data_IF_138233259949
#
_entry.id   IF_138233259949
#
_cell.length_a   1.000
_cell.length_b   1.000
_cell.length_c   1.000
_cell.angle_alpha   90.00
_cell.angle_beta   90.00
_cell.angle_gamma   90.00
#
_symmetry.space_group_name_H-M   'P 1'
#
loop_
_entity.id
_entity.type
_entity.pdbx_description
1 polymer ?
#
# COMPACT_ATOMS: atom_id res chain seq x y z
N UNK A 1 18.43 14.73 12.84
CA UNK A 1 18.52 14.08 14.16
C UNK A 1 17.16 15.29 14.66
N UNK A 2 17.01 16.26 14.22
CA UNK A 2 16.22 17.03 14.51
C UNK A 2 14.61 16.61 14.36
N UNK A 3 14.37 16.25 12.94
CA UNK A 3 12.88 15.30 13.28
C UNK A 3 12.77 14.54 13.89
N UNK A 4 13.59 13.90 14.61
CA UNK A 4 13.64 12.62 15.05
C UNK A 4 13.19 12.84 16.38
N UNK A 5 14.13 13.90 16.96
CA UNK A 5 13.30 14.10 18.42
C UNK A 5 12.34 15.36 18.50
N UNK A 6 11.72 16.15 16.99
CA UNK A 6 10.74 16.65 17.24
C UNK A 6 9.50 15.54 17.49
N UNK A 7 9.04 14.30 16.72
CA UNK A 7 8.79 12.98 16.76
C UNK A 7 8.23 12.76 17.85
N UNK A 8 9.98 12.47 18.63
CA UNK A 8 9.62 11.94 20.10
C UNK A 8 9.08 12.36 20.64
N UNK A 9 9.63 14.10 21.10
CA UNK A 9 8.89 14.68 21.83
C UNK A 9 7.31 14.86 21.39
N UNK A 10 6.17 14.74 20.56
CA UNK A 10 4.70 14.73 20.34
C UNK A 10 4.52 12.91 20.54
N UNK A 11 5.38 12.15 20.62
CA UNK A 11 5.14 10.66 21.19
C UNK A 11 5.05 11.04 22.39
N UNK A 12 6.37 11.08 22.67
CA UNK A 12 6.20 10.96 24.38
C UNK A 12 5.18 12.50 25.04
N UNK A 13 4.32 13.02 24.81
CA UNK A 13 3.50 13.87 25.12
C UNK A 13 2.29 13.30 24.83
N UNK A 14 1.79 12.33 23.49
CA UNK A 14 0.96 11.92 23.74
C UNK A 14 0.91 10.79 24.49
N UNK A 15 1.68 9.80 25.17
CA UNK A 15 2.32 8.87 25.56
C UNK A 15 1.70 9.56 27.24
N UNK A 16 1.42 10.17 27.60
CA UNK A 16 1.28 10.69 28.75
C UNK A 16 -0.16 11.17 29.29
N UNK A 17 -0.23 11.78 28.00
CA UNK A 17 -2.09 12.35 28.03
C UNK A 17 -3.13 10.96 27.98
N UNK A 18 -2.70 9.72 26.43
CA UNK A 18 -2.93 8.58 26.68
C UNK A 18 -2.91 7.83 27.56
N UNK A 19 -3.11 7.40 28.85
CA UNK A 19 -3.10 6.63 29.77
C UNK A 19 -3.87 5.03 28.87
N UNK A 20 -2.88 4.39 28.30
CA UNK A 20 -3.41 2.95 27.11
C UNK A 20 -4.04 2.64 28.17
N UNK A 21 -5.43 2.30 27.74
CA UNK A 21 -6.55 1.41 28.16
C UNK A 21 -5.99 0.51 29.17
N UNK A 22 -5.14 0.49 30.66
CA UNK A 22 -5.24 -0.40 31.42
C UNK A 22 -5.31 -1.85 31.78
N UNK A 23 -6.38 -1.77 31.17
CA UNK A 23 -6.94 -3.62 31.21
C UNK A 23 -6.02 -4.74 30.38
N UNK A 24 -5.03 -4.51 29.67
CA UNK A 24 -4.22 -5.52 28.90
C UNK A 24 -3.34 -5.78 30.40
N UNK A 25 -3.10 -6.88 30.80
CA UNK A 25 -2.42 -7.44 31.67
C UNK A 25 -1.02 -7.69 30.63
N UNK A 26 -0.17 -7.13 30.57
CA UNK A 26 0.98 -7.17 29.42
C UNK A 26 0.56 -7.19 28.21
N UNK A 27 1.06 -6.11 27.74
CA UNK A 27 0.35 -5.39 26.17
C UNK A 27 1.39 -6.02 25.23
N UNK A 28 1.48 -6.30 23.99
CA UNK A 28 2.13 -6.49 23.23
C UNK A 28 2.28 -5.41 22.44
N UNK A 29 3.56 -4.34 22.16
CA UNK A 29 3.72 -3.00 21.44
C UNK A 29 4.70 -3.55 19.86
N UNK A 30 3.66 -2.90 19.39
CA UNK A 30 3.72 -2.74 17.64
C UNK A 30 4.17 -1.48 17.30
N UNK A 31 4.98 -0.99 17.00
CA UNK A 31 5.52 0.47 16.00
C UNK A 31 5.50 0.12 14.38
N UNK A 32 4.47 1.09 14.00
CA UNK A 32 4.28 1.49 12.75
C UNK A 32 5.47 2.81 12.25
N UNK A 33 6.17 2.79 11.21
CA UNK A 33 7.25 3.75 10.68
C UNK A 33 7.32 3.71 9.28
N UNK A 34 6.88 5.28 8.73
CA UNK A 34 6.43 5.18 7.82
C UNK A 34 7.41 6.85 7.19
N UNK A 35 8.73 6.53 6.16
CA UNK A 35 9.31 7.91 5.92
C UNK A 35 9.73 8.25 5.10
N UNK A 36 9.91 9.62 4.17
CA UNK A 36 9.81 10.03 3.17
C UNK A 36 11.89 9.36 2.88
N UNK A 37 11.85 9.47 1.16
CA UNK A 37 13.60 9.56 1.24
C UNK A 37 14.00 9.65 1.74
N UNK A 38 13.84 11.18 1.61
CA UNK A 38 15.46 11.73 2.50
C UNK A 38 15.82 11.20 3.80
N UNK A 39 14.89 10.39 4.54
CA UNK A 39 15.31 9.40 5.52
C UNK A 39 15.43 8.08 5.68
N UNK A 40 15.36 7.39 4.50
CA UNK A 40 16.12 6.18 4.05
C UNK A 40 17.20 5.86 4.73
N UNK A 41 18.27 6.27 4.33
CA UNK A 41 19.23 6.44 4.83
C UNK A 41 19.44 6.61 6.49
N UNK A 42 18.93 7.02 7.08
CA UNK A 42 18.60 7.14 8.31
C UNK A 42 17.54 6.23 9.46
N UNK A 43 17.48 5.62 8.40
CA UNK A 43 16.22 4.64 9.16
C UNK A 43 16.72 3.86 10.27
N UNK A 44 17.65 2.71 10.15
CA UNK A 44 18.27 1.99 11.52
C UNK A 44 18.59 3.34 12.72
N UNK A 45 18.95 4.40 12.03
CA UNK A 45 19.07 5.29 13.54
C UNK A 45 18.18 5.92 14.07
N UNK A 46 17.34 6.03 13.53
CA UNK A 46 15.66 6.48 13.69
C UNK A 46 14.94 5.38 14.29
N UNK A 47 15.12 4.13 14.04
CA UNK A 47 14.48 2.58 14.44
C UNK A 47 15.23 2.72 15.96
N UNK A 48 16.47 3.12 16.00
CA UNK A 48 17.34 2.86 17.33
C UNK A 48 16.90 4.05 18.48
N UNK A 49 16.60 5.16 17.83
CA UNK A 49 16.53 6.21 18.75
C UNK A 49 14.75 5.80 19.13
N UNK A 50 14.12 5.77 18.61
CA UNK A 50 12.22 5.11 18.64
C UNK A 50 12.39 3.83 20.15
N UNK A 51 13.00 2.86 19.67
CA UNK A 51 13.38 1.81 20.32
C UNK A 51 13.44 1.98 21.61
N UNK A 52 14.85 2.90 21.97
CA UNK A 52 15.31 3.39 22.89
C UNK A 52 14.27 4.43 23.91
N UNK A 53 13.60 5.54 23.36
CA UNK A 53 13.07 6.38 23.94
C UNK A 53 11.22 6.07 23.96
N UNK A 54 11.03 5.32 23.76
CA UNK A 54 9.15 4.63 23.77
C UNK A 54 9.30 3.06 24.14
N UNK A 55 10.26 2.25 24.17
CA UNK A 55 10.62 0.88 24.32
C UNK A 55 9.82 0.27 23.67
N UNK A 56 9.19 0.39 22.85
CA UNK A 56 8.18 -0.42 21.71
C UNK A 56 9.93 -1.58 21.05
N UNK A 57 9.70 -2.46 20.88
CA UNK A 57 10.81 -3.62 20.24
C UNK A 57 10.76 -3.85 18.45
N UNK A 58 9.16 -4.11 18.70
CA UNK A 58 8.77 -4.20 17.52
C UNK A 58 8.57 -3.45 16.16
N UNK A 59 8.95 -3.33 15.19
CA UNK A 59 8.52 -2.29 14.18
C UNK A 59 8.65 -2.75 12.78
N UNK A 60 7.00 -2.43 12.38
CA UNK A 60 7.04 -2.83 10.90
C UNK A 60 6.72 -1.24 9.99
N UNK A 61 7.19 -1.23 8.91
CA UNK A 61 6.70 0.04 8.00
C UNK A 61 7.76 0.38 6.76
N UNK A 62 8.28 1.87 6.13
CA UNK A 62 8.77 1.26 4.52
C UNK A 62 8.96 2.83 4.95
N UNK A 63 9.40 3.03 3.60
CA UNK A 63 9.53 4.56 2.82
C UNK A 63 8.69 4.33 1.78
N UNK A 64 8.22 5.66 1.46
CA UNK A 64 7.13 6.25 1.14
C UNK A 64 7.65 8.10 -0.09
N UNK A 65 6.73 7.61 -0.92
CA UNK A 65 6.78 9.25 -1.34
C UNK A 65 6.47 10.15 -1.10
N UNK A 66 5.51 9.95 0.48
CA UNK A 66 5.12 10.19 0.81
C UNK A 66 4.47 9.80 2.25
N UNK A 67 4.04 10.51 3.14
CA UNK A 67 3.01 10.06 4.49
C UNK A 67 2.13 11.09 5.31
N UNK A 68 1.61 10.67 5.73
CA UNK A 68 -0.06 11.48 6.01
C UNK A 68 -0.22 10.97 7.75
N UNK A 69 -0.17 11.85 8.55
CA UNK A 69 -0.50 11.33 9.65
C UNK A 69 -1.27 12.32 10.61
N UNK A 70 -2.62 12.52 11.01
CA UNK A 70 -3.43 13.18 12.18
C UNK A 70 -3.79 14.47 10.90
N UNK A 71 -4.02 13.92 9.66
CA UNK A 71 -4.94 15.24 8.99
C UNK A 71 -3.78 16.09 8.16
N UNK A 72 -2.39 15.63 8.34
CA UNK A 72 -1.43 16.74 7.38
C UNK A 72 -0.89 15.52 6.71
N UNK A 73 -0.78 15.75 5.17
CA UNK A 73 -0.11 14.91 3.67
C UNK A 73 1.36 15.71 3.84
N UNK A 74 2.26 14.83 4.01
CA UNK A 74 3.72 15.42 3.19
C UNK A 74 3.90 14.76 2.56
N UNK A 75 3.71 15.21 1.07
CA UNK A 75 4.89 14.81 0.14
C UNK A 75 5.62 15.03 -0.94
N UNK A 76 6.81 14.39 -1.10
CA UNK A 76 8.20 14.51 -1.31
C UNK A 76 9.10 15.74 -0.43
N UNK A 77 8.85 15.94 0.44
CA UNK A 77 9.52 16.67 1.54
C UNK A 77 9.92 15.76 2.45
N UNK A 78 10.84 16.22 3.48
CA UNK A 78 11.62 15.32 4.39
C UNK A 78 10.41 14.83 5.74
N UNK A 79 10.09 13.76 5.80
CA UNK A 79 9.14 13.88 6.77
C UNK A 79 8.65 12.27 7.62
N UNK A 80 8.76 11.87 8.63
CA UNK A 80 8.23 10.45 9.55
C UNK A 80 6.78 10.58 10.01
N UNK A 81 6.19 9.70 9.82
CA UNK A 81 5.51 9.17 10.55
C UNK A 81 5.39 7.92 11.50
N UNK A 82 4.60 7.95 12.50
CA UNK A 82 4.90 6.91 13.48
C UNK A 82 3.68 6.64 14.20
N UNK A 83 3.34 5.26 14.06
CA UNK A 83 2.22 4.84 14.74
C UNK A 83 2.42 3.77 16.39
N UNK A 84 2.29 4.17 16.96
CA UNK A 84 2.38 3.26 18.41
C UNK A 84 0.87 1.87 19.15
N UNK A 85 0.65 1.06 18.70
CA UNK A 85 -0.04 0.67 19.23
C UNK A 85 0.48 -0.59 20.19
N UNK A 86 -0.81 -1.10 20.93
CA UNK A 86 -1.13 -1.57 22.23
C UNK A 86 -2.26 -2.94 21.99
N UNK A 87 -1.73 -4.11 21.47
CA UNK A 87 -2.41 -5.28 21.74
C UNK A 87 -2.68 -6.00 22.89
N UNK A 88 -3.69 -6.85 23.26
CA UNK A 88 -3.30 -7.92 23.83
C UNK A 88 -2.50 -9.09 23.34
N UNK A 89 -1.61 -9.59 24.47
CA UNK A 89 -0.34 -10.39 24.45
C UNK A 89 -1.05 -11.77 23.06
N UNK A 90 0.64 -11.79 22.10
CA UNK A 90 0.13 -12.69 21.02
C UNK A 90 -1.02 -12.58 20.22
N UNK A 91 -1.03 -11.18 20.11
CA UNK A 91 -1.95 -10.53 18.80
C UNK A 91 -1.21 -10.66 17.73
N UNK A 92 0.17 -10.03 17.83
CA UNK A 92 0.62 -9.50 16.27
C UNK A 92 1.84 -10.41 16.41
N UNK A 93 2.22 -10.92 15.07
CA UNK A 93 3.86 -11.21 14.97
C UNK A 93 4.32 -10.50 13.24
N UNK A 94 5.37 -10.49 14.07
CA UNK A 94 6.31 -9.76 12.91
C UNK A 94 6.96 -10.87 12.05
N UNK A 95 6.57 -10.79 10.51
CA UNK A 95 7.31 -11.60 9.73
C UNK A 95 7.97 -10.78 8.50
N UNK A 96 9.37 -11.67 7.92
CA UNK A 96 10.10 -11.42 6.79
C UNK A 96 10.52 -12.15 6.00
N UNK A 97 11.85 -12.47 4.91
CA UNK A 97 12.48 -13.43 5.07
C UNK A 97 13.28 -14.14 6.00
N UNK A 98 13.92 -13.33 6.95
CA UNK A 98 14.37 -14.03 7.81
C UNK A 98 14.05 -14.47 9.37
N UNK A 99 12.62 -13.56 9.71
CA UNK A 99 11.61 -14.39 10.40
C UNK A 99 10.26 -15.00 9.81
N UNK A 100 10.34 -16.29 9.91
CA UNK A 100 9.31 -16.69 9.54
C UNK A 100 7.29 -16.68 9.75
N UNK A 101 6.78 -16.63 9.15
CA UNK A 101 5.49 -16.79 9.53
C UNK A 101 5.19 -18.31 10.56
N UNK A 102 4.26 -17.61 11.34
CA UNK A 102 3.51 -18.85 12.16
C UNK A 102 3.39 -20.21 11.02
N UNK A 103 3.25 -21.55 11.21
CA UNK A 103 2.26 -22.39 10.87
C UNK A 103 1.09 -22.26 10.10
N UNK A 104 0.50 -22.20 9.11
CA UNK A 104 -0.74 -22.35 8.74
C UNK A 104 -2.00 -23.54 9.86
N UNK A 105 -2.66 -22.83 10.19
CA UNK A 105 -3.39 -23.10 11.39
C UNK A 105 -3.04 -24.03 12.60
N UNK A 106 -1.88 -22.67 12.88
CA UNK A 106 -1.56 -22.58 14.68
C UNK A 106 -2.26 -21.37 15.29
N UNK A 107 -2.45 -22.15 16.43
CA UNK A 107 -2.90 -20.82 17.67
C UNK A 107 -1.99 -20.57 18.77
N UNK A 108 -2.44 -19.27 18.90
CA UNK A 108 -1.90 -18.50 19.74
C UNK A 108 -1.73 -19.74 21.37
N UNK A 109 -1.09 -19.21 22.46
CA UNK A 109 -1.32 -19.62 23.71
C UNK A 109 -2.87 -19.64 24.69
N UNK A 110 -3.44 -18.87 24.04
CA UNK A 110 -4.81 -18.49 24.47
C UNK A 110 -5.57 -18.71 23.23
N UNK A 111 -5.34 -20.00 22.88
CA UNK A 111 -6.35 -20.35 21.38
C UNK A 111 -6.91 -19.92 20.58
N UNK A 112 -6.36 -18.54 20.04
CA UNK A 112 -7.10 -17.50 18.84
C UNK A 112 -6.04 -18.07 17.74
N UNK A 113 -6.53 -18.56 16.47
CA UNK A 113 -5.83 -18.20 15.15
C UNK A 113 -4.90 -17.45 14.81
N UNK A 114 -3.72 -18.36 14.79
CA UNK A 114 -2.33 -17.43 14.72
C UNK A 114 -1.84 -16.22 13.67
N UNK A 115 -2.77 -16.53 12.81
CA UNK A 115 -3.05 -15.52 11.32
C UNK A 115 -4.66 -15.30 10.41
N UNK A 116 -4.89 -14.32 10.93
CA UNK A 116 -6.11 -14.14 10.81
C UNK A 116 -6.14 -12.99 9.45
N UNK A 117 -5.33 -12.16 10.23
CA UNK A 117 -5.29 -10.98 8.78
C UNK A 117 -3.35 -10.62 8.86
N UNK A 118 -3.33 -9.86 7.78
CA UNK A 118 -1.72 -9.00 7.53
C UNK A 118 -1.30 -7.80 6.67
N UNK A 119 -0.81 -7.45 7.59
CA UNK A 119 -0.75 -5.95 7.37
C UNK A 119 1.17 -6.10 6.09
N UNK A 120 1.49 -5.55 5.05
CA UNK A 120 2.39 -6.18 4.40
C UNK A 120 3.50 -5.48 3.43
N UNK A 121 4.81 -5.20 4.02
CA UNK A 121 5.21 -4.04 3.20
C UNK A 121 6.13 -5.17 1.76
N UNK A 122 6.01 -4.99 0.62
CA UNK A 122 6.74 -5.03 -0.70
C UNK A 122 7.83 -4.68 -0.92
N UNK A 123 8.56 -5.08 -1.38
CA UNK A 123 9.67 -4.63 -2.31
C UNK A 123 9.60 -4.45 -3.46
N UNK A 124 9.48 -3.73 -4.37
CA UNK A 124 8.78 -3.61 -6.08
C UNK A 124 9.69 -4.51 -6.96
N UNK A 125 11.33 -4.60 -6.78
CA UNK A 125 11.69 -5.44 -7.23
C UNK A 125 12.00 -6.81 -6.82
N UNK A 126 10.86 -7.33 -5.83
CA UNK A 126 10.71 -8.93 -5.60
C UNK A 126 9.99 -9.47 -7.29
N UNK A 127 10.81 -10.76 -7.18
CA UNK A 127 10.49 -11.48 -8.46
C UNK A 127 9.40 -12.27 -7.72
N UNK A 128 8.20 -12.54 -8.56
CA UNK A 128 7.27 -13.71 -8.66
C UNK A 128 6.35 -13.41 -7.50
N UNK A 129 6.20 -11.67 -7.03
CA UNK A 129 5.32 -10.75 -6.47
C UNK A 129 3.47 -11.47 -6.26
N UNK A 130 3.02 -12.08 -7.20
CA UNK A 130 1.44 -12.25 -7.52
C UNK A 130 1.96 -13.87 -6.76
N UNK A 131 2.39 -14.51 -7.19
CA UNK A 131 2.95 -16.05 -6.57
C UNK A 131 2.79 -15.79 -4.93
N UNK A 132 3.62 -15.09 -4.68
CA UNK A 132 4.29 -14.76 -2.72
C UNK A 132 2.71 -14.24 -2.36
N UNK A 133 2.10 -13.45 -2.78
CA UNK A 133 0.69 -12.94 -2.35
C UNK A 133 -0.63 -13.88 -2.33
N UNK A 134 -0.60 -14.79 -3.37
CA UNK A 134 -1.37 -15.85 -3.46
C UNK A 134 -1.06 -16.86 -2.20
N UNK A 135 0.28 -17.47 -2.22
CA UNK A 135 0.89 -18.32 -1.02
C UNK A 135 0.73 -17.86 0.56
N UNK A 136 0.79 -16.19 0.77
CA UNK A 136 0.76 -16.09 1.84
C UNK A 136 -1.43 -15.58 1.89
N UNK A 137 -1.86 -15.01 0.65
CA UNK A 137 -3.32 -15.56 0.75
C UNK A 137 -3.92 -16.88 1.19
N UNK A 138 -3.56 -17.72 0.94
CA UNK A 138 -3.99 -19.28 1.48
C UNK A 138 -3.30 -19.25 2.88
N UNK A 139 -2.40 -18.86 3.61
CA UNK A 139 -1.39 -19.02 4.91
C UNK A 139 -2.67 -18.56 5.71
N UNK A 140 -3.35 -16.89 5.32
CA UNK A 140 -4.05 -15.85 5.90
C UNK A 140 -6.23 -16.53 6.26
N UNK A 141 -6.27 -17.03 7.28
CA UNK A 141 -7.60 -17.42 7.38
C UNK A 141 -8.79 -16.72 6.84
N UNK A 142 -8.71 -14.97 6.99
CA UNK A 142 -10.06 -14.19 6.57
C UNK A 142 -9.57 -13.67 5.20
N UNK A 143 -8.18 -14.33 4.60
CA UNK A 143 -8.09 -13.72 3.35
C UNK A 143 -7.77 -11.96 3.60
N UNK A 144 -7.79 -11.39 4.53
CA UNK A 144 -7.36 -9.95 4.86
C UNK A 144 -5.87 -9.84 4.93
N UNK A 145 -5.77 -9.63 3.58
CA UNK A 145 -4.21 -8.97 3.05
C UNK A 145 -4.36 -7.34 3.00
N UNK A 146 -3.64 -6.58 3.61
CA UNK A 146 -3.83 -5.26 3.26
C UNK A 146 -2.31 -4.53 3.56
N UNK A 147 -1.93 -3.53 2.36
CA UNK A 147 -0.45 -2.72 2.78
C UNK A 147 -0.03 -2.62 1.26
N UNK A 148 0.79 -2.74 0.72
CA UNK A 148 1.61 -2.30 -0.55
C UNK A 148 2.74 -2.46 -0.99
N UNK A 149 3.42 -2.22 -2.16
CA UNK A 149 4.73 -2.05 -2.49
C UNK A 149 5.61 -0.40 -1.62
N UNK A 150 6.65 -0.63 -1.12
CA UNK A 150 7.63 0.50 -0.70
C UNK A 150 8.53 0.62 -1.53
N UNK A 151 7.98 1.89 -1.90
CA UNK A 151 9.01 2.64 -3.03
C UNK A 151 9.25 4.39 -2.75
N UNK A 152 10.10 4.57 -2.89
CA UNK A 152 10.81 6.13 -2.72
C UNK A 152 11.93 6.38 -3.69
N UNK A 153 11.07 7.30 -5.18
CA UNK A 153 12.52 7.14 -6.22
C UNK A 153 13.42 5.74 -6.36
N UNK A 154 14.67 5.56 -5.77
CA UNK A 154 15.28 4.43 -5.93
C UNK A 154 15.48 3.99 -4.98
N UNK A 155 15.20 3.84 -3.80
CA UNK A 155 14.87 3.24 -2.50
C UNK A 155 13.86 2.33 -2.29
N UNK A 156 14.17 1.45 -1.71
CA UNK A 156 13.24 0.26 -1.70
C UNK A 156 13.18 -0.14 -0.04
N UNK A 157 13.41 0.22 0.57
CA UNK A 157 13.73 -0.24 2.11
C UNK A 157 12.49 -0.30 3.03
N UNK A 158 12.13 -1.33 3.49
CA UNK A 158 11.08 -1.61 4.28
C UNK A 158 11.54 -2.34 5.63
N UNK A 159 10.71 -2.53 6.61
CA UNK A 159 10.95 -2.54 7.99
C UNK A 159 10.04 -3.65 8.41
N UNK A 160 10.83 -4.70 8.81
CA UNK A 160 10.38 -6.07 9.94
C UNK A 160 11.41 -6.16 10.91
N UNK A 161 11.39 -5.58 12.24
CA UNK A 161 12.01 -5.55 13.14
C UNK A 161 13.43 -4.51 12.90
N UNK A 162 14.14 -4.70 11.87
CA UNK A 162 14.60 -4.25 11.35
C UNK A 162 14.77 -3.69 9.85
N UNK A 163 15.72 -2.75 9.23
CA UNK A 163 15.64 -1.76 7.62
C UNK A 163 16.25 -3.49 6.86
N UNK A 164 15.28 -3.56 6.23
CA UNK A 164 15.60 -4.49 4.66
C UNK A 164 15.06 -4.73 3.51
N UNK A 165 15.39 -5.11 2.34
CA UNK A 165 15.53 -4.45 0.92
C UNK A 165 14.78 -6.32 0.80
N UNK A 166 14.11 -6.69 -0.72
CA UNK A 166 13.56 -7.92 -1.36
C UNK A 166 12.52 -8.41 -0.51
N UNK A 167 11.95 -8.84 -1.21
CA UNK A 167 10.60 -9.80 -0.50
C UNK A 167 9.32 -9.51 0.00
N UNK A 168 9.05 -10.05 0.93
CA UNK A 168 7.69 -9.39 1.61
C UNK A 168 7.65 -9.59 2.98
N UNK A 169 7.42 -8.31 3.89
CA UNK A 169 7.45 -8.72 5.08
C UNK A 169 6.06 -8.06 5.59
N UNK A 170 6.07 -7.90 7.51
CA UNK A 170 5.02 -7.21 7.56
C UNK A 170 4.92 -8.07 9.07
N UNK A 171 3.31 -7.58 9.19
CA UNK A 171 2.74 -8.26 10.34
C UNK A 171 1.97 -8.91 10.22
N UNK A 172 1.57 -10.20 10.71
CA UNK A 172 0.39 -10.94 10.90
C UNK A 172 -0.49 -10.33 12.41
N UNK A 173 -1.80 -10.69 11.73
CA UNK A 173 -2.43 -11.06 13.35
C UNK A 173 -3.40 -12.16 13.57
N UNK A 174 -3.43 -12.45 14.80
CA UNK A 174 -4.48 -13.25 15.73
C UNK A 174 -5.88 -13.03 15.49
N UNK A 175 -6.77 -13.69 15.50
CA UNK A 175 -8.20 -13.81 15.08
C UNK A 175 -9.27 -13.05 16.83
N UNK A 176 -9.66 -12.21 16.59
CA UNK A 176 -10.36 -11.69 17.79
C UNK A 176 -9.97 -10.27 18.17
N UNK A 177 -9.08 -9.85 17.02
CA UNK A 177 -8.96 -8.18 16.71
C UNK A 177 -10.04 -7.78 16.18
N UNK A 178 -10.36 -6.29 16.21
CA UNK A 178 -11.36 -5.76 15.20
C UNK A 178 -10.87 -4.87 14.36
N UNK A 179 -10.21 -5.87 13.19
CA UNK A 179 -9.40 -5.15 12.04
C UNK A 179 -10.60 -5.06 10.66
N UNK A 180 -10.91 -4.01 10.49
CA UNK A 180 -11.49 -3.47 9.65
C UNK A 180 -11.00 -2.60 8.31
N UNK A 181 -10.71 -3.10 7.30
CA UNK A 181 -10.04 -2.83 6.07
C UNK A 181 -11.16 -2.42 5.05
N UNK A 182 -10.64 -1.06 4.76
CA UNK A 182 -11.41 0.05 3.68
C UNK A 182 -10.33 0.31 2.77
N UNK A 183 -10.99 0.44 1.33
CA UNK A 183 -9.91 0.94 0.53
C UNK A 183 -10.56 2.09 -0.08
N UNK A 184 -10.08 2.90 0.07
CA UNK A 184 -10.38 4.44 -1.27
C UNK A 184 -9.64 4.39 -2.35
N UNK A 185 -10.16 4.82 -3.46
CA UNK A 185 -9.19 4.96 -4.55
C UNK A 185 -9.77 6.27 -5.60
N UNK A 186 -8.85 6.89 -5.06
CA UNK A 186 -8.70 8.71 -5.59
C UNK A 186 -9.06 8.84 -7.16
N UNK A 187 -10.21 7.85 -7.56
CA UNK A 187 -10.15 7.92 -8.77
C UNK A 187 -12.10 7.85 -9.13
N UNK A 188 -12.07 8.92 -10.53
CA UNK A 188 -13.94 8.52 -10.90
C UNK A 188 -13.97 7.68 -12.27
N UNK A 189 -15.25 6.90 -12.10
CA UNK A 189 -15.62 6.48 -13.05
C UNK A 189 -15.53 7.38 -14.68
N UNK A 190 -15.48 7.33 -15.60
CA UNK A 190 -15.65 8.05 -16.27
C UNK A 190 -16.10 6.87 -17.80
N UNK A 191 -17.41 7.57 -17.87
CA UNK A 191 -17.69 6.50 -19.51
C UNK A 191 -18.72 5.14 -18.83
N UNK A 192 -19.24 4.00 -19.20
CA UNK A 192 -19.66 2.73 -19.13
C UNK A 192 -18.25 1.91 -19.27
N UNK A 193 -18.59 0.38 -18.73
CA UNK A 193 -18.33 -0.90 -18.98
C UNK A 193 -18.10 -0.53 -20.50
N UNK A 194 -17.07 -1.31 -20.62
CA UNK A 194 -16.41 -2.02 -22.20
C UNK A 194 -16.35 -3.83 -21.98
N UNK A 195 -16.27 -4.25 -23.47
CA UNK A 195 -15.41 -5.07 -23.57
C UNK A 195 -14.11 -5.25 -24.47
N UNK A 196 -13.16 -5.46 -23.73
CA UNK A 196 -11.88 -5.47 -24.27
C UNK A 196 -11.74 -6.50 -25.50
N UNK A 197 -11.59 -5.94 -26.62
CA UNK A 197 -12.04 -7.02 -28.19
C UNK A 197 -10.46 -7.38 -28.83
N UNK A 198 -9.69 -6.00 -28.31
CA UNK A 198 -8.20 -6.07 -28.85
C UNK A 198 -7.30 -5.82 -27.95
N UNK A 199 -6.24 -6.54 -27.95
CA UNK A 199 -4.80 -6.55 -27.35
C UNK A 199 -3.72 -6.74 -28.11
N UNK A 200 -2.84 -5.64 -27.76
CA UNK A 200 -1.31 -5.93 -28.30
C UNK A 200 -0.39 -5.76 -26.87
N UNK A 201 0.28 -6.94 -26.66
CA UNK A 201 0.85 -6.62 -25.29
C UNK A 201 -0.08 -6.19 -24.01
N UNK A 202 0.61 -4.72 -23.46
CA UNK A 202 0.06 -4.01 -22.94
C UNK A 202 -1.14 -2.97 -23.04
N UNK A 203 -1.39 -2.82 -24.60
CA UNK A 203 -1.76 -1.92 -25.17
C UNK A 203 -3.31 -2.58 -25.42
N UNK A 204 -4.20 -1.40 -24.92
CA UNK A 204 -5.98 -2.18 -25.41
C UNK A 204 -6.11 -1.01 -26.70
N UNK A 205 -5.96 -2.12 -27.61
CA UNK A 205 -6.26 -1.35 -29.10
C UNK A 205 -7.65 -1.23 -29.78
N UNK A 206 -8.65 -2.51 -28.70
CA UNK A 206 -10.25 -2.46 -28.99
C UNK A 206 -10.77 -2.55 -28.12
N UNK A 207 -12.27 -1.75 -28.17
CA UNK A 207 -13.19 -2.27 -27.01
C UNK A 207 -14.63 -1.96 -27.72
N UNK A 208 -15.14 -3.04 -27.56
CA UNK A 208 -16.32 -3.50 -28.03
C UNK A 208 -16.14 -3.31 -30.23
N UNK A 209 -15.10 -4.18 -30.17
CA UNK A 209 -14.96 -4.09 -31.67
C UNK A 209 -14.72 -2.95 -32.40
N UNK A 210 -14.23 -1.78 -31.36
CA UNK A 210 -13.85 0.01 -32.40
C UNK A 210 -12.38 0.12 -31.75
N UNK A 211 -11.61 1.02 -32.71
CA UNK A 211 -10.86 1.43 -32.06
C UNK A 211 -10.97 2.33 -30.15
N UNK A 212 -10.04 1.98 -29.45
CA UNK A 212 -10.00 1.92 -27.94
C UNK A 212 -10.13 3.74 -27.50
N UNK A 213 -9.48 4.19 -28.70
CA UNK A 213 -9.39 5.70 -28.43
C UNK A 213 -10.55 6.36 -28.88
N UNK A 214 -11.13 5.62 -29.96
CA UNK A 214 -12.54 6.01 -30.04
C UNK A 214 -13.17 6.24 -29.04
N UNK A 215 -13.82 5.01 -28.78
CA UNK A 215 -14.47 4.77 -27.31
C UNK A 215 -15.02 5.54 -26.27
N UNK A 216 -13.07 5.89 -25.95
CA UNK A 216 -12.69 6.62 -24.82
C UNK A 216 -13.04 8.19 -25.00
N UNK A 217 -13.05 8.29 -26.07
CA UNK A 217 -13.37 9.99 -26.42
C UNK A 217 -14.80 10.04 -26.81
N UNK A 218 -15.68 9.18 -26.76
CA UNK A 218 -16.93 9.32 -27.22
C UNK A 218 -17.56 8.88 -25.25
N UNK A 219 -16.97 8.36 -24.60
CA UNK A 219 -17.40 8.32 -23.37
C UNK A 219 -17.10 9.92 -22.49
N UNK A 220 -15.57 10.34 -22.83
CA UNK A 220 -15.96 11.45 -22.30
C UNK A 220 -16.38 13.12 -22.87
N UNK A 221 -17.32 12.62 -24.17
CA UNK A 221 -18.33 13.28 -24.36
C UNK A 221 -17.09 14.35 -25.38
N UNK A 222 -16.00 14.06 -26.11
CA UNK A 222 -14.98 14.65 -26.81
C UNK A 222 -15.71 14.15 -28.20
N UNK A 223 -15.89 15.09 -29.25
CA UNK A 223 -15.85 14.32 -30.42
C UNK A 223 -14.26 15.17 -30.63
N UNK A 224 -13.71 14.56 -31.89
CA UNK A 224 -12.72 14.50 -32.63
C UNK A 224 -13.18 15.90 -33.64
N UNK A 225 -12.47 17.14 -33.32
CA UNK A 225 -13.11 18.39 -34.16
C UNK A 225 -12.74 18.01 -35.74
N UNK A 226 -13.57 18.11 -36.85
CA UNK A 226 -13.56 17.49 -38.27
C UNK A 226 -12.58 18.36 -38.96
N UNK A 227 -12.52 19.11 -38.09
CA UNK A 227 -11.98 20.41 -39.24
C UNK A 227 -10.44 20.68 -39.01
N UNK A 228 -9.87 19.66 -38.05
CA UNK A 228 -8.37 20.00 -37.19
C UNK A 228 -7.23 18.83 -38.73
N UNK A 229 -6.31 19.24 -38.93
CA UNK A 229 -5.30 18.74 -39.44
C UNK A 229 -4.45 17.63 -39.06
N UNK A 230 -4.60 17.14 -37.92
CA UNK A 230 -4.47 16.33 -36.79
C UNK A 230 -5.41 16.29 -35.93
N UNK A 231 -6.34 15.28 -35.71
CA UNK A 231 -7.57 15.13 -34.73
C UNK A 231 -6.71 13.94 -33.90
N UNK A 232 -5.90 13.22 -34.21
CA UNK A 232 -5.39 12.55 -33.02
C UNK A 232 -4.36 13.55 -32.08
N UNK A 233 -3.81 14.14 -32.92
CA UNK A 233 -2.69 15.42 -31.81
C UNK A 233 -3.37 15.86 -30.77
N UNK A 234 -4.77 16.40 -31.26
CA UNK A 234 -5.74 17.26 -30.28
C UNK A 234 -6.35 16.94 -29.20
N UNK A 235 -7.02 15.47 -29.80
CA UNK A 235 -7.85 14.62 -28.84
C UNK A 235 -6.42 14.39 -27.54
N UNK A 236 -5.08 14.16 -28.29
CA UNK A 236 -3.73 13.71 -27.33
C UNK A 236 -4.18 14.95 -26.23
N UNK A 237 -3.29 15.84 -27.15
CA UNK A 237 -3.84 17.62 -25.73
C UNK A 237 -4.55 17.59 -24.65
N UNK A 238 -5.52 17.53 -25.25
CA UNK A 238 -7.00 17.13 -24.31
C UNK A 238 -7.00 16.23 -23.46
N UNK A 239 -6.81 15.43 -23.60
CA UNK A 239 -6.83 14.19 -22.66
C UNK A 239 -5.36 14.43 -21.99
N UNK A 240 -4.46 14.69 -22.32
CA UNK A 240 -3.31 15.15 -21.26
C UNK A 240 -3.41 16.79 -20.46
N UNK A 241 -4.56 17.26 -20.99
CA UNK A 241 -4.82 18.37 -19.63
C UNK A 241 -5.70 18.03 -19.04
N UNK A 242 -7.04 17.33 -19.21
CA UNK A 242 -7.74 16.95 -18.46
C UNK A 242 -7.56 15.69 -17.59
N UNK A 243 -6.50 14.87 -18.02
CA UNK A 243 -5.75 13.89 -16.92
C UNK A 243 -4.70 14.15 -16.88
N UNK A 244 -3.92 15.44 -16.35
CA UNK A 244 -2.91 15.43 -15.73
C UNK A 244 -2.36 14.63 -14.80
N UNK A 245 -3.34 14.05 -13.58
CA UNK A 245 -3.00 13.11 -12.88
C UNK A 245 -2.99 11.28 -13.26
N UNK A 246 -3.52 11.21 -14.46
CA UNK A 246 -3.62 10.26 -15.18
C UNK A 246 -4.89 9.59 -15.51
N UNK A 247 -4.88 8.90 -16.39
CA UNK A 247 -6.42 7.73 -16.92
C UNK A 247 -5.64 6.43 -16.14
N UNK A 248 -6.61 5.67 -15.71
CA UNK A 248 -6.32 4.04 -15.93
C UNK A 248 -7.86 3.29 -15.99
N UNK A 249 -7.35 2.16 -16.32
CA UNK A 249 -7.92 1.44 -16.96
C UNK A 249 -8.79 0.87 -15.41
N UNK A 250 -10.39 0.68 -15.42
CA UNK A 250 -10.36 -0.12 -14.00
C UNK A 250 -11.20 -1.67 -14.86
N UNK A 251 -10.42 -3.03 -14.33
CA UNK A 251 -10.90 -3.85 -14.85
C UNK A 251 -11.81 -4.95 -14.26
N UNK A 252 -13.11 -5.06 -14.54
CA UNK A 252 -14.12 -5.86 -14.07
C UNK A 252 -14.14 -7.38 -14.16
N UNK A 253 -13.18 -7.83 -13.73
CA UNK A 253 -13.78 -9.66 -13.29
C UNK A 253 -14.67 -10.37 -12.42
N UNK A 254 -15.87 -10.70 -13.66
CA UNK A 254 -16.94 -11.13 -12.73
C UNK A 254 -17.19 -12.14 -12.01
N UNK A 255 -15.70 -13.15 -12.27
CA UNK A 255 -15.40 -14.53 -11.65
C UNK A 255 -14.52 -13.90 -10.08
N UNK A 256 -13.97 -12.55 -10.01
CA UNK A 256 -13.19 -12.09 -8.91
C UNK A 256 -13.72 -10.92 -8.48
N UNK A 257 -15.27 -10.93 -8.02
CA UNK A 257 -16.06 -9.57 -7.55
C UNK A 257 -15.94 -9.46 -6.29
N UNK A 258 -14.66 -10.37 -5.30
CA UNK A 258 -14.28 -9.80 -4.39
C UNK A 258 -13.03 -9.69 -3.73
N UNK A 259 -11.94 -9.70 -4.88
CA UNK A 259 -10.61 -9.96 -5.33
C UNK A 259 -10.35 -8.36 -5.55
N UNK A 260 -10.86 -7.78 -6.84
CA UNK A 260 -10.48 -6.95 -7.72
C UNK A 260 -9.64 -5.86 -7.44
N UNK A 261 -9.46 -5.70 -5.81
CA UNK A 261 -8.72 -4.28 -5.60
C UNK A 261 -7.36 -4.10 -6.32
N UNK A 262 -6.84 -5.61 -6.00
CA UNK A 262 -5.51 -5.64 -5.89
C UNK A 262 -4.36 -6.15 -7.29
N UNK A 263 -5.35 -6.25 -8.45
CA UNK A 263 -5.04 -6.55 -9.89
C UNK A 263 -4.71 -5.11 -10.67
N UNK A 264 -5.93 -4.11 -10.46
CA UNK A 264 -5.83 -2.89 -10.95
C UNK A 264 -4.94 -1.77 -11.05
N UNK A 265 -4.22 -1.88 -9.82
CA UNK A 265 -3.24 -1.13 -9.33
C UNK A 265 -1.87 -1.12 -9.54
N UNK A 266 -1.34 -2.09 -9.90
CA UNK A 266 0.05 -2.50 -10.55
C UNK A 266 0.30 -2.05 -12.00
N UNK A 267 -0.66 -2.36 -12.52
CA UNK A 267 -0.84 -1.95 -14.75
C UNK A 267 -0.37 -0.63 -14.66
N UNK A 268 -1.37 0.26 -13.74
CA UNK A 268 -1.69 1.32 -14.42
C UNK A 268 -0.19 3.06 -14.29
N UNK A 269 0.88 2.31 -13.80
CA UNK A 269 2.07 3.36 -13.37
C UNK A 269 3.11 3.64 -14.59
N UNK A 270 3.20 2.41 -15.32
CA UNK A 270 4.44 2.82 -16.32
C UNK A 270 3.62 3.19 -17.70
N UNK A 271 2.48 3.04 -17.77
CA UNK A 271 1.80 2.98 -19.32
C UNK A 271 0.79 3.96 -19.60
N UNK A 272 0.37 4.75 -18.47
CA UNK A 272 -0.14 5.94 -18.98
C UNK A 272 -0.03 7.24 -19.88
N UNK A 273 1.74 6.97 -19.72
CA UNK A 273 2.73 8.07 -20.43
C UNK A 273 2.95 7.63 -22.02
N UNK A 274 2.62 6.48 -22.55
CA UNK A 274 2.53 6.22 -24.08
C UNK A 274 0.94 5.55 -25.06
N UNK A 275 -0.13 6.67 -24.37
CA UNK A 275 -1.22 6.47 -25.24
C UNK A 275 -0.97 7.70 -26.14
#
# INVERSE_FOLDING_TARGET
>A
REALELVLVQLEGQMQLEQFATDISRPQKLGLIYVTEAYAASMPQILQGLRQRTGFKDWVGGIAPGVCSSGVEYFQEPAIAVMLMEFPAESARVFSGKVPLPKPGSVTASGREAMSAALIHIDPLTEDIDDLLDDLGLKVSSRQIFGGLVSAGTAHTHVALDPLSGGVSGVVFANGLPIEVRMTQGVQVVGVEHEITGLRGNFVEELDGRPALDVLLADLGLQPDVDEANPASHAADVLAKRFAHGLFVGLTDRSLAESIAIKGYAAGRSEAHQL
#
